data_IF_620635062211
#
_entry.id   IF_620635062211
#
_cell.length_a   1.000
_cell.length_b   1.000
_cell.length_c   1.000
_cell.angle_alpha   90.00
_cell.angle_beta   90.00
_cell.angle_gamma   90.00
#
_symmetry.space_group_name_H-M   'P 1'
#
loop_
_entity.id
_entity.type
_entity.pdbx_description
1 polymer ?
#
# COMPACT_ATOMS: atom_id res chain seq x y z
N UNK A 1 -25.76 15.20 -6.10
CA UNK A 1 -24.35 14.15 -6.68
C UNK A 1 -23.38 14.06 -6.38
N UNK A 2 -21.97 13.63 -6.12
CA UNK A 2 -20.92 12.98 -5.93
C UNK A 2 -20.81 11.75 -6.06
N UNK A 3 -21.33 11.22 -6.91
CA UNK A 3 -21.16 9.75 -7.51
C UNK A 3 -19.76 9.57 -8.91
N UNK A 4 -18.87 9.87 -9.27
CA UNK A 4 -18.41 9.99 -10.68
C UNK A 4 -16.69 10.05 -10.10
N UNK A 5 -15.81 10.67 -9.01
CA UNK A 5 -14.42 10.46 -8.27
C UNK A 5 -14.04 9.03 -8.49
N UNK A 6 -14.76 7.88 -8.28
CA UNK A 6 -14.16 7.09 -8.37
C UNK A 6 -13.74 5.87 -9.45
N UNK A 7 -14.62 6.51 -10.48
CA UNK A 7 -14.74 5.64 -11.70
C UNK A 7 -13.35 5.78 -12.87
N UNK A 8 -12.61 6.12 -12.50
CA UNK A 8 -11.19 5.74 -13.79
C UNK A 8 -10.47 5.23 -13.01
N UNK A 9 -10.25 3.69 -13.29
CA UNK A 9 -9.42 2.74 -12.91
C UNK A 9 -7.76 3.64 -13.05
N UNK A 10 -7.29 3.64 -11.73
CA UNK A 10 -5.58 4.05 -11.85
C UNK A 10 -5.30 2.98 -12.99
N UNK A 11 -4.14 3.39 -14.13
CA UNK A 11 -3.50 2.78 -15.03
C UNK A 11 -3.02 1.27 -13.87
N UNK A 12 -2.74 0.01 -14.40
CA UNK A 12 -3.10 -1.06 -13.84
C UNK A 12 -1.61 -0.98 -12.96
N UNK A 13 -2.07 -1.08 -11.94
CA UNK A 13 -1.19 -0.98 -10.92
C UNK A 13 0.17 -1.77 -10.95
N UNK A 14 1.75 -1.72 -10.72
CA UNK A 14 2.74 -2.70 -11.09
C UNK A 14 2.34 -4.12 -10.97
N UNK A 15 1.36 -4.62 -10.40
CA UNK A 15 1.04 -5.82 -9.87
C UNK A 15 -0.50 -6.23 -10.24
N UNK A 16 -0.65 -7.52 -10.53
CA UNK A 16 -1.70 -7.96 -10.56
C UNK A 16 -2.66 -7.93 -8.57
N UNK A 17 -3.65 -7.55 -8.13
CA UNK A 17 -4.06 -7.82 -7.13
C UNK A 17 -4.84 -9.51 -6.96
N UNK A 18 -3.97 -10.45 -6.02
CA UNK A 18 -5.01 -11.60 -6.21
C UNK A 18 -6.34 -11.87 -6.15
N UNK A 19 -6.75 -12.83 -6.86
CA UNK A 19 -8.27 -12.96 -6.69
C UNK A 19 -8.44 -13.51 -5.77
N UNK A 20 -9.40 -13.38 -5.07
CA UNK A 20 -10.23 -13.89 -3.66
C UNK A 20 -11.23 -15.08 -4.45
N UNK A 21 -11.28 -16.08 -3.82
CA UNK A 21 -12.68 -17.04 -4.06
C UNK A 21 -13.35 -16.22 -3.21
N UNK A 22 -14.79 -16.90 -4.01
CA UNK A 22 -16.18 -16.47 -3.08
C UNK A 22 -15.87 -16.81 -1.92
N UNK A 23 -15.64 -17.89 -1.25
CA UNK A 23 -15.36 -17.93 0.19
C UNK A 23 -14.82 -17.05 1.43
N UNK A 24 -13.63 -16.94 0.61
CA UNK A 24 -12.79 -15.75 1.31
C UNK A 24 -13.53 -14.43 1.20
N UNK A 25 -13.54 -13.68 -0.38
CA UNK A 25 -14.83 -12.86 -0.26
C UNK A 25 -16.67 -12.73 1.37
N UNK A 26 -16.94 -13.28 1.26
CA UNK A 26 -17.93 -13.88 2.24
C UNK A 26 -16.91 -13.81 3.73
N UNK A 27 -15.40 -14.35 3.89
CA UNK A 27 -14.78 -14.11 5.42
C UNK A 27 -14.74 -12.41 5.38
N UNK A 28 -14.01 -11.81 4.15
CA UNK A 28 -13.91 -10.00 4.40
C UNK A 28 -15.07 -9.76 4.83
N UNK A 29 -16.63 -9.83 4.09
CA UNK A 29 -17.27 -9.36 4.74
C UNK A 29 -18.24 -9.51 5.91
N UNK A 30 -17.29 -10.84 6.12
CA UNK A 30 -18.00 -10.58 7.73
C UNK A 30 -17.06 -9.91 8.73
N UNK A 31 -16.07 -9.18 8.25
CA UNK A 31 -14.62 -8.55 8.97
C UNK A 31 -13.91 -9.58 9.61
N UNK A 32 -14.06 -10.34 8.99
CA UNK A 32 -12.64 -11.27 9.13
C UNK A 32 -11.58 -11.42 8.16
N UNK A 33 -10.09 -11.83 8.41
CA UNK A 33 -9.22 -11.75 7.58
C UNK A 33 -8.87 -13.09 6.89
N UNK A 34 -8.53 -12.57 5.36
CA UNK A 34 -8.03 -13.62 4.34
C UNK A 34 -6.48 -13.64 4.60
N UNK A 35 -6.30 -14.61 4.96
CA UNK A 35 -4.77 -15.08 4.63
C UNK A 35 -4.41 -16.53 3.84
N UNK A 36 -3.28 -16.25 2.93
CA UNK A 36 -3.09 -17.45 2.04
C UNK A 36 -1.98 -17.20 1.61
N UNK A 37 -0.95 -18.48 2.39
CA UNK A 37 0.44 -18.85 2.13
C UNK A 37 0.61 -20.18 0.79
N UNK A 38 1.60 -19.60 -0.02
CA UNK A 38 2.15 -20.66 -1.11
C UNK A 38 3.72 -21.37 -0.20
N UNK A 39 3.83 -22.67 -0.35
CA UNK A 39 5.10 -22.83 0.09
C UNK A 39 5.58 -23.64 -1.41
N UNK A 40 6.77 -22.69 -1.76
CA UNK A 40 7.23 -22.83 -3.40
C UNK A 40 8.67 -23.36 -2.78
N UNK A 41 8.70 -24.17 -1.91
CA UNK A 41 10.12 -24.88 -1.64
C UNK A 41 11.26 -23.98 -1.51
N UNK A 42 11.65 -23.42 -2.46
CA UNK A 42 12.84 -22.30 -2.63
C UNK A 42 12.86 -20.82 -2.33
N UNK A 43 11.25 -20.69 -2.88
CA UNK A 43 10.77 -19.51 -2.77
C UNK A 43 9.48 -19.56 -1.95
N UNK A 44 8.53 -18.35 -1.25
CA UNK A 44 7.05 -18.62 -0.87
C UNK A 44 6.31 -17.39 -1.20
N UNK A 45 5.30 -17.39 -1.15
CA UNK A 45 4.42 -16.58 -1.72
C UNK A 45 3.07 -16.29 -0.64
N UNK A 46 2.77 -15.19 -0.32
CA UNK A 46 1.26 -14.94 0.50
C UNK A 46 0.86 -13.66 -0.03
N UNK A 47 -0.70 -13.72 0.79
CA UNK A 47 -1.01 -12.34 0.63
C UNK A 47 -2.24 -12.82 2.52
N UNK A 48 -2.24 -10.94 2.43
CA UNK A 48 -3.25 -11.03 3.34
C UNK A 48 -3.82 -10.27 3.00
N UNK A 49 -5.34 -10.19 2.75
CA UNK A 49 -6.56 -8.94 2.97
C UNK A 49 -7.09 -8.78 4.41
N UNK A 50 -7.98 -7.90 4.41
CA UNK A 50 -8.38 -7.05 5.61
C UNK A 50 -9.62 -6.35 5.28
N UNK A 51 -10.76 -6.17 5.01
CA UNK A 51 -11.67 -5.22 5.32
C UNK A 51 -11.38 -3.73 6.48
N UNK A 52 -10.93 -3.05 6.36
CA UNK A 52 -10.66 -2.19 7.40
C UNK A 52 -11.91 -0.79 7.02
N UNK A 53 -12.40 -0.69 8.15
CA UNK A 53 -13.56 -0.21 8.56
C UNK A 53 -13.42 1.88 8.87
N UNK A 54 -12.09 1.98 7.92
CA UNK A 54 -11.60 3.65 8.11
C UNK A 54 -11.14 4.05 6.51
N UNK A 55 -11.12 5.47 6.35
CA UNK A 55 -11.14 6.52 5.04
C UNK A 55 -9.75 5.99 4.79
N UNK A 56 -9.23 5.62 2.90
CA UNK A 56 -8.12 5.24 2.61
C UNK A 56 -6.48 6.02 2.97
N UNK A 57 -6.82 7.20 3.51
CA UNK A 57 -6.17 8.31 4.06
C UNK A 57 -5.45 8.05 5.49
N UNK A 58 -6.60 7.50 6.51
CA UNK A 58 -6.29 7.01 7.97
C UNK A 58 -5.36 5.63 7.87
N UNK A 59 -5.90 4.46 6.68
CA UNK A 59 -4.68 3.78 6.77
C UNK A 59 -3.68 4.14 6.19
N UNK A 60 -3.19 4.56 5.50
CA UNK A 60 -1.84 5.02 4.79
C UNK A 60 -1.27 6.14 5.99
N UNK A 61 -1.61 6.71 6.43
CA UNK A 61 -0.90 7.67 7.31
C UNK A 61 -0.27 6.74 8.54
N UNK A 62 -1.45 5.64 8.77
CA UNK A 62 -0.52 4.50 9.85
C UNK A 62 0.02 3.99 9.32
N UNK A 63 -0.08 3.35 7.82
CA UNK A 63 1.21 2.45 7.27
C UNK A 63 2.57 3.31 6.54
N UNK A 64 2.77 4.48 6.52
CA UNK A 64 3.54 5.37 6.55
C UNK A 64 4.10 5.64 7.83
N UNK A 65 3.99 5.80 9.10
CA UNK A 65 4.29 5.79 10.52
C UNK A 65 5.08 4.65 10.91
N UNK A 66 6.30 4.45 9.87
CA UNK A 66 6.69 3.41 10.38
C UNK A 66 7.97 3.40 12.33
N UNK A 67 8.01 4.26 12.42
CA UNK A 67 8.37 4.66 13.80
C UNK A 67 7.57 4.24 14.77
N UNK A 68 6.70 4.29 14.78
CA UNK A 68 5.20 3.33 15.95
C UNK A 68 4.99 2.29 15.59
N UNK A 69 5.90 1.06 14.57
CA UNK A 69 5.44 -0.12 14.15
C UNK A 69 5.66 -1.00 15.53
N UNK A 70 6.67 -0.73 16.35
CA UNK A 70 7.14 -1.33 17.51
C UNK A 70 5.68 -1.20 19.27
N UNK A 71 5.14 0.38 18.74
CA UNK A 71 3.90 0.04 19.68
C UNK A 71 2.72 -0.43 19.15
N UNK A 72 2.69 -0.73 17.80
CA UNK A 72 1.19 -1.16 17.21
C UNK A 72 1.27 -2.77 16.67
N UNK A 73 2.09 -3.01 16.14
CA UNK A 73 2.58 -4.56 15.40
C UNK A 73 3.75 -5.48 17.14
N UNK A 74 2.73 -5.64 17.81
CA UNK A 74 4.15 -6.68 18.85
C UNK A 74 4.85 -7.38 18.94
N UNK A 75 5.43 -8.01 17.65
CA UNK A 75 6.78 -8.69 17.17
C UNK A 75 7.34 -7.79 16.70
N UNK A 76 7.57 -6.47 16.38
CA UNK A 76 8.51 -5.64 15.92
C UNK A 76 8.93 -4.92 17.25
N UNK A 77 10.49 -4.94 17.83
CA UNK A 77 10.90 -4.16 18.84
C UNK A 77 11.57 -3.01 18.41
N UNK A 78 12.29 -2.54 17.36
CA UNK A 78 12.79 -1.76 17.33
C UNK A 78 12.71 -1.19 15.69
N UNK A 79 12.21 0.17 15.03
CA UNK A 79 12.39 0.43 13.57
C UNK A 79 13.98 1.02 13.54
N UNK A 80 14.50 1.37 12.39
CA UNK A 80 15.60 1.99 11.97
C UNK A 80 15.08 2.24 10.55
N UNK A 81 14.92 3.67 10.21
CA UNK A 81 14.86 4.21 8.74
C UNK A 81 16.61 4.46 8.21
N UNK A 82 16.83 3.85 7.12
CA UNK A 82 17.69 3.96 6.07
C UNK A 82 17.07 4.94 5.56
N UNK A 83 17.60 6.23 5.49
CA UNK A 83 17.18 6.93 3.92
C UNK A 83 18.50 7.13 3.49
N UNK A 84 18.20 6.84 1.98
CA UNK A 84 19.42 7.12 1.08
C UNK A 84 20.10 9.01 1.58
N UNK A 85 21.38 8.38 1.88
CA UNK A 85 21.98 9.72 2.81
C UNK A 85 21.60 11.38 1.78
N UNK A 86 21.48 11.52 0.93
CA UNK A 86 21.23 12.62 0.26
C UNK A 86 20.01 13.46 -0.10
N UNK A 87 19.04 12.72 0.42
CA UNK A 87 17.45 13.16 0.43
C UNK A 87 17.72 14.81 0.90
N UNK A 88 17.55 15.84 -0.35
CA UNK A 88 17.06 16.97 0.34
C UNK A 88 16.39 17.74 1.03
N UNK A 89 15.02 17.07 0.98
CA UNK A 89 14.15 16.93 1.74
C UNK A 89 13.08 15.72 2.54
N UNK A 90 12.54 16.17 3.18
CA UNK A 90 11.38 15.19 3.81
C UNK A 90 10.17 14.81 2.57
N UNK A 91 9.81 13.51 3.09
CA UNK A 91 8.86 12.41 2.16
C UNK A 91 7.14 13.97 2.28
N UNK A 92 7.12 14.78 3.19
CA UNK A 92 6.42 15.52 4.17
C UNK A 92 6.07 16.88 2.87
N UNK A 93 7.79 17.07 2.42
CA UNK A 93 7.84 18.35 1.68
C UNK A 93 7.49 17.89 0.06
N UNK A 94 7.48 16.64 -0.57
CA UNK A 94 7.00 16.57 -1.79
C UNK A 94 5.65 16.96 -2.11
N UNK A 95 5.60 18.06 -2.71
CA UNK A 95 4.39 18.75 -3.47
C UNK A 95 3.42 17.88 -4.17
N UNK A 96 1.94 17.68 -4.12
CA UNK A 96 1.26 17.17 -5.41
C UNK A 96 1.80 17.21 -6.75
N UNK A 97 1.99 16.42 -7.78
CA UNK A 97 2.28 16.59 -8.85
C UNK A 97 0.60 16.87 -9.47
N UNK A 98 0.42 18.64 -10.16
CA UNK A 98 -0.70 18.71 -10.71
C UNK A 98 -0.40 18.08 -12.17
N UNK A 99 -1.42 16.97 -12.56
CA UNK A 99 -0.65 16.22 -14.05
C UNK A 99 -1.70 16.43 -14.40
N UNK A 100 -1.33 17.41 -15.67
CA UNK A 100 -1.58 18.01 -16.98
C UNK A 100 -1.03 16.85 -17.64
N UNK A 101 -1.95 15.82 -18.80
CA UNK A 101 -1.79 15.13 -19.71
C UNK A 101 -0.38 14.32 -20.21
N UNK A 102 -0.22 13.31 -19.15
CA UNK A 102 0.38 12.22 -20.17
C UNK A 102 1.76 11.91 -20.71
N UNK A 103 2.54 12.74 -20.98
CA UNK A 103 3.56 13.07 -21.15
C UNK A 103 4.60 14.18 -20.94
N UNK A 104 5.46 13.43 -20.24
CA UNK A 104 7.02 13.34 -20.61
C UNK A 104 8.19 12.83 -19.37
N UNK A 105 8.94 12.11 -19.62
CA UNK A 105 9.72 11.32 -18.83
C UNK A 105 11.23 11.64 -18.83
N UNK A 106 12.05 11.04 -18.46
CA UNK A 106 13.60 11.21 -18.37
C UNK A 106 14.16 11.83 -17.44
N UNK A 107 15.51 11.38 -16.50
CA UNK A 107 16.44 11.50 -16.15
C UNK A 107 17.51 11.93 -16.80
N UNK A 108 18.11 12.41 -16.80
CA UNK A 108 19.60 12.94 -17.84
C UNK A 108 20.57 12.78 -16.86
N UNK A 109 20.76 12.19 -15.38
CA UNK A 109 21.94 12.40 -14.66
C UNK A 109 21.52 11.61 -13.47
N UNK A 110 21.84 9.97 -13.93
CA UNK A 110 21.82 9.17 -12.45
C UNK A 110 23.06 8.21 -12.64
#
# INVERSE_FOLDING_TARGET
DVSAAFSVPASPLPFTLPKLTSDQKQLLLKGERVQYQVDMKREGSGFVAVDVNAAPNVVWNCLLDFYSYPDIIPTVRDVKMFTNTHLKSDYRSEKPLAYEDGSIATLKHG
#
